data_IF_378593926262
#
_entry.id   IF_378593926262
#
_cell.length_a   1.000
_cell.length_b   1.000
_cell.length_c   1.000
_cell.angle_alpha   90.00
_cell.angle_beta   90.00
_cell.angle_gamma   90.00
#
_symmetry.space_group_name_H-M   'P 1'
#
loop_
_entity.id
_entity.type
_entity.pdbx_description
1 polymer ?
#
# COMPACT_ATOMS: atom_id res chain seq x y z
N UNK A 1 -14.53 37.19 -2.79
CA UNK A 1 -14.33 35.92 -1.41
C UNK A 1 -12.70 36.18 -0.81
N UNK A 2 -12.88 36.98 0.08
CA UNK A 2 -11.41 37.14 0.71
C UNK A 2 -11.20 36.11 1.46
N UNK A 3 -9.61 35.72 1.57
CA UNK A 3 -8.78 34.58 1.97
C UNK A 3 -9.15 35.31 3.64
N UNK A 4 -9.68 33.77 3.89
CA UNK A 4 -9.89 34.28 5.91
C UNK A 4 -9.06 32.69 6.02
N UNK A 5 -8.22 32.54 5.48
CA UNK A 5 -7.17 31.07 5.85
C UNK A 5 -5.75 31.70 6.37
N UNK A 6 -5.59 33.02 6.07
CA UNK A 6 -4.14 33.70 7.14
C UNK A 6 -4.21 33.59 8.33
N UNK A 7 -5.22 34.21 8.85
CA UNK A 7 -5.49 34.39 10.28
C UNK A 7 -5.55 33.22 11.30
N UNK A 8 -6.18 32.22 11.11
CA UNK A 8 -6.78 31.03 11.70
C UNK A 8 -5.05 30.14 11.79
N UNK A 9 -4.69 30.62 10.62
CA UNK A 9 -2.68 29.41 10.83
C UNK A 9 -2.31 30.09 11.49
N UNK A 10 -2.11 31.61 11.53
CA UNK A 10 -1.27 32.39 12.59
C UNK A 10 -1.79 32.03 14.11
N UNK A 11 -2.71 32.27 14.15
CA UNK A 11 -3.38 31.71 15.37
C UNK A 11 -2.85 30.56 15.86
N UNK A 12 -3.19 29.33 15.16
CA UNK A 12 -2.69 28.33 15.28
C UNK A 12 -1.09 28.01 15.63
N UNK A 13 -0.72 28.80 15.02
CA UNK A 13 1.24 28.76 14.86
C UNK A 13 1.27 29.52 16.37
N UNK A 14 0.87 30.57 16.64
CA UNK A 14 1.09 31.13 18.19
C UNK A 14 0.32 30.47 19.10
N UNK A 15 -0.34 29.48 18.77
CA UNK A 15 -0.94 28.73 20.27
C UNK A 15 0.53 27.79 20.27
N UNK A 16 0.31 26.87 18.86
CA UNK A 16 1.42 26.02 18.83
C UNK A 16 2.62 26.37 19.82
N UNK A 17 3.24 27.75 19.61
CA UNK A 17 4.30 27.87 19.92
C UNK A 17 4.50 28.32 21.27
N UNK A 18 3.01 29.13 22.31
CA UNK A 18 2.78 29.27 23.49
C UNK A 18 2.94 27.82 23.84
N UNK A 19 2.11 26.86 23.48
CA UNK A 19 2.42 25.52 24.37
C UNK A 19 3.67 24.52 24.15
N UNK A 20 3.91 24.82 23.02
CA UNK A 20 6.20 24.37 23.14
C UNK A 20 6.69 25.02 24.42
N UNK A 21 6.49 26.38 24.33
CA UNK A 21 7.30 26.98 25.23
C UNK A 21 6.81 26.89 27.06
N UNK A 22 5.53 26.69 26.81
CA UNK A 22 4.83 26.05 28.23
C UNK A 22 5.57 24.81 28.67
N UNK A 23 5.40 24.13 27.61
CA UNK A 23 5.59 22.27 28.18
C UNK A 23 7.32 22.62 27.98
N UNK A 24 8.18 23.42 27.63
CA UNK A 24 9.70 23.29 27.61
C UNK A 24 9.56 24.17 28.96
N UNK A 25 9.10 25.11 29.86
CA UNK A 25 9.21 25.44 30.48
C UNK A 25 8.81 24.90 31.82
N UNK A 26 7.53 23.88 31.72
CA UNK A 26 7.47 22.89 32.48
C UNK A 26 8.45 22.07 32.70
N UNK A 27 8.96 21.36 31.65
CA UNK A 27 9.61 20.27 31.53
C UNK A 27 11.13 20.83 32.33
N UNK A 28 11.51 21.97 32.73
CA UNK A 28 12.64 22.83 32.81
C UNK A 28 12.77 22.91 34.48
N UNK A 29 11.45 23.03 34.38
CA UNK A 29 10.81 23.25 36.12
C UNK A 29 10.59 21.88 36.76
N UNK A 30 10.60 20.94 35.84
CA UNK A 30 10.38 19.34 36.52
C UNK A 30 8.84 18.96 36.77
N UNK A 31 8.14 19.97 36.47
CA UNK A 31 6.31 19.88 36.80
C UNK A 31 5.82 18.39 35.79
N UNK A 32 6.40 18.54 34.53
CA UNK A 32 5.85 17.19 33.53
C UNK A 32 7.19 16.83 32.73
N UNK A 33 6.88 15.20 32.81
CA UNK A 33 8.05 14.74 31.29
C UNK A 33 10.24 14.72 32.07
N UNK A 34 9.97 14.23 30.78
CA UNK A 34 12.14 14.02 31.35
C UNK A 34 12.87 15.67 31.52
N UNK A 35 12.99 15.94 32.42
CA UNK A 35 14.09 17.49 32.29
C UNK A 35 14.87 17.42 31.33
N UNK A 36 14.96 18.71 30.28
CA UNK A 36 16.67 18.17 29.45
C UNK A 36 17.46 19.90 30.13
N UNK A 37 17.04 20.81 30.67
CA UNK A 37 17.70 21.81 31.40
C UNK A 37 17.23 22.68 32.23
N UNK A 38 18.28 22.60 32.93
CA UNK A 38 18.11 23.29 34.18
C UNK A 38 17.61 24.69 34.22
N UNK A 39 16.85 25.21 34.85
CA UNK A 39 16.57 26.63 35.13
C UNK A 39 17.93 27.97 35.00
N UNK A 40 19.04 27.24 35.54
CA UNK A 40 20.10 28.13 35.37
C UNK A 40 21.05 27.58 33.96
N UNK A 41 20.14 27.23 33.53
CA UNK A 41 20.47 27.27 31.59
C UNK A 41 21.23 25.68 31.70
N UNK A 42 22.08 24.90 33.08
CA UNK A 42 22.82 23.71 33.06
C UNK A 42 22.16 22.38 32.56
N UNK A 43 23.06 21.67 32.27
CA UNK A 43 22.40 20.53 32.02
C UNK A 43 21.89 19.62 32.85
N UNK A 44 21.02 19.21 32.51
CA UNK A 44 20.47 18.33 33.76
C UNK A 44 21.83 16.75 33.66
N UNK A 45 21.76 16.08 34.56
CA UNK A 45 22.03 14.82 35.06
C UNK A 45 21.33 13.83 35.92
N UNK A 46 21.45 12.47 36.02
CA UNK A 46 20.86 11.34 36.62
C UNK A 46 21.72 11.28 37.64
N UNK A 47 21.38 11.65 38.84
CA UNK A 47 22.43 11.52 40.20
C UNK A 47 21.34 10.27 40.45
N UNK A 48 22.18 9.41 41.55
CA UNK A 48 22.14 8.37 42.31
C UNK A 48 21.90 8.42 43.66
N UNK A 49 20.40 8.58 44.58
CA UNK A 49 20.06 8.49 45.82
C UNK A 49 21.04 7.19 46.88
N UNK A 50 21.70 7.33 47.48
CA UNK A 50 22.77 6.46 47.92
C UNK A 50 21.47 6.31 49.24
N UNK A 51 20.59 5.14 49.36
CA UNK A 51 19.80 4.53 50.73
C UNK A 51 20.69 3.18 50.98
N UNK A 52 20.97 2.68 51.65
CA UNK A 52 21.73 1.22 52.48
C UNK A 52 20.92 0.26 51.31
N UNK A 53 20.58 -0.67 51.86
CA UNK A 53 19.89 -1.36 51.78
C UNK A 53 18.47 -1.91 50.80
N UNK A 54 18.09 -0.70 50.20
CA UNK A 54 16.96 -0.43 49.02
C UNK A 54 17.96 -0.30 47.82
N UNK A 55 17.13 -0.54 47.20
CA UNK A 55 17.54 -0.31 45.68
C UNK A 55 17.76 1.09 45.12
N UNK A 56 18.95 1.33 45.00
CA UNK A 56 19.66 2.30 44.38
C UNK A 56 18.52 3.26 43.19
N UNK A 57 17.70 4.23 43.80
CA UNK A 57 16.54 5.33 43.07
C UNK A 57 17.60 6.16 42.33
N UNK A 58 17.28 6.78 41.01
CA UNK A 58 17.66 7.18 40.55
C UNK A 58 17.12 8.73 40.21
N UNK A 59 17.69 10.13 39.98
CA UNK A 59 16.49 11.05 39.89
C UNK A 59 17.52 12.33 39.18
N UNK A 60 16.86 12.90 38.24
CA UNK A 60 17.27 14.21 37.68
C UNK A 60 17.63 15.41 38.74
N UNK A 61 18.67 16.01 38.75
CA UNK A 61 19.11 16.96 39.01
C UNK A 61 20.26 18.00 38.38
N UNK A 62 20.60 19.55 38.86
CA UNK A 62 21.49 20.32 37.78
C UNK A 62 22.78 20.42 38.30
N UNK A 63 23.75 19.98 36.50
CA UNK A 63 25.03 19.55 37.12
C UNK A 63 25.84 20.68 37.72
N UNK A 64 25.56 21.90 37.61
CA UNK A 64 26.23 23.08 38.12
C UNK A 64 25.87 22.80 39.17
N UNK A 65 26.36 23.39 40.56
CA UNK A 65 26.47 23.18 41.95
C UNK A 65 26.30 24.61 42.48
N UNK A 66 25.86 25.42 41.44
CA UNK A 66 25.97 27.12 42.02
C UNK A 66 24.50 27.16 42.29
N UNK A 67 24.42 26.78 43.74
CA UNK A 67 23.23 27.16 44.31
C UNK A 67 23.33 28.53 45.04
N UNK A 68 22.70 29.94 44.08
CA UNK A 68 22.78 31.19 44.93
C UNK A 68 22.02 31.21 45.59
N UNK A 69 21.03 30.26 46.14
CA UNK A 69 20.09 30.69 47.51
C UNK A 69 20.14 29.37 47.96
N UNK A 70 21.16 28.52 47.57
CA UNK A 70 20.96 27.13 48.57
C UNK A 70 20.12 25.79 48.10
N UNK A 71 19.53 26.14 47.11
CA UNK A 71 17.88 25.21 47.01
C UNK A 71 18.49 24.77 45.29
N UNK A 72 18.35 23.59 45.63
CA UNK A 72 17.89 22.65 44.45
C UNK A 72 17.32 22.89 43.60
N UNK A 73 17.15 23.62 42.18
CA UNK A 73 16.66 23.91 40.47
C UNK A 73 15.64 23.10 40.62
N UNK A 74 16.57 21.40 40.21
CA UNK A 74 15.44 20.67 40.08
C UNK A 74 15.92 19.08 40.51
N UNK A 75 15.10 18.69 41.04
CA UNK A 75 15.06 17.21 41.62
C UNK A 75 13.65 16.57 41.27
N UNK A 76 13.94 15.33 40.18
CA UNK A 76 12.83 14.28 39.86
C UNK A 76 13.34 13.52 40.00
N UNK A 77 12.05 12.44 39.92
CA UNK A 77 12.13 11.45 40.15
C UNK A 77 12.50 10.39 38.61
N UNK A 78 13.49 9.71 38.35
CA UNK A 78 13.77 9.01 37.25
C UNK A 78 11.96 8.18 36.87
N UNK A 79 11.93 7.26 37.35
CA UNK A 79 10.68 6.56 37.29
C UNK A 79 9.51 7.14 37.19
N UNK A 80 8.90 8.66 38.28
CA UNK A 80 7.84 9.24 37.75
C UNK A 80 7.99 10.03 36.27
N UNK A 81 9.45 10.86 35.88
CA UNK A 81 9.55 11.26 34.98
C UNK A 81 9.82 10.42 33.51
N UNK A 82 9.84 8.98 33.41
CA UNK A 82 10.62 8.18 32.53
C UNK A 82 8.96 7.05 32.59
N UNK A 83 8.42 6.90 33.56
CA UNK A 83 7.22 5.40 33.60
C UNK A 83 5.91 6.35 32.86
N UNK A 84 5.57 7.64 33.91
CA UNK A 84 4.30 8.21 33.72
C UNK A 84 3.96 9.16 33.14
N UNK A 85 4.78 10.11 32.74
CA UNK A 85 4.89 11.25 32.07
C UNK A 85 5.30 10.89 30.48
N UNK A 86 5.80 10.71 29.93
CA UNK A 86 6.32 10.29 28.73
C UNK A 86 5.92 8.96 28.31
N UNK A 87 5.69 8.10 29.00
CA UNK A 87 4.83 6.51 28.24
C UNK A 87 3.35 7.00 28.30
N UNK A 88 2.89 7.91 29.01
CA UNK A 88 1.39 8.16 28.69
C UNK A 88 0.77 9.03 27.36
N UNK A 89 2.05 9.86 27.46
CA UNK A 89 1.86 10.62 26.32
C UNK A 89 1.85 10.17 24.94
N UNK A 90 2.95 9.38 25.00
CA UNK A 90 3.28 7.98 23.93
C UNK A 90 2.03 7.12 23.83
N UNK A 91 1.46 7.13 25.06
CA UNK A 91 0.22 5.77 24.77
C UNK A 91 -1.22 6.55 23.80
N UNK A 92 -0.94 7.66 24.62
CA UNK A 92 -2.46 9.03 23.84
C UNK A 92 -2.07 9.13 22.39
N UNK A 93 -0.70 9.18 21.94
CA UNK A 93 -0.19 9.42 20.90
C UNK A 93 -0.61 8.45 19.81
N UNK A 94 -0.02 7.08 20.49
CA UNK A 94 -0.23 5.81 19.51
C UNK A 94 -1.98 5.69 19.60
N UNK A 95 -2.42 5.97 20.31
CA UNK A 95 -4.19 5.75 19.88
C UNK A 95 -5.29 6.65 19.31
N UNK A 96 -4.60 7.63 19.59
CA UNK A 96 -4.65 9.33 18.61
C UNK A 96 -4.75 8.23 17.23
N UNK A 97 -3.16 8.48 16.86
CA UNK A 97 -2.79 8.30 15.51
C UNK A 97 -4.11 6.67 14.90
N UNK A 98 -3.57 5.49 15.95
CA UNK A 98 -4.57 4.27 15.55
C UNK A 98 -6.35 4.74 15.24
N UNK A 99 -6.77 5.55 16.26
CA UNK A 99 -8.24 5.84 15.64
C UNK A 99 -8.08 6.80 14.43
N UNK A 100 -7.41 7.31 14.06
CA UNK A 100 -7.18 8.18 12.39
C UNK A 100 -6.74 7.07 11.79
N UNK A 101 -6.08 6.12 11.46
CA UNK A 101 -5.90 5.18 11.00
C UNK A 101 -7.38 4.10 10.56
N UNK A 102 -7.89 3.79 11.54
CA UNK A 102 -9.11 3.15 11.72
C UNK A 102 -10.12 4.00 10.64
N UNK A 103 -10.68 5.19 10.89
CA UNK A 103 -11.36 6.17 10.67
C UNK A 103 -10.74 5.73 9.03
N UNK A 104 -9.72 6.25 8.74
CA UNK A 104 -9.47 6.44 7.36
C UNK A 104 -9.67 4.90 7.17
N UNK A 105 -9.21 4.48 7.15
CA UNK A 105 -9.24 2.38 6.65
C UNK A 105 -11.15 2.18 6.39
N UNK A 106 -11.64 2.86 6.80
CA UNK A 106 -13.09 2.50 7.48
C UNK A 106 -14.06 2.75 6.37
N UNK A 107 -13.58 4.47 6.17
CA UNK A 107 -13.81 5.46 5.01
C UNK A 107 -13.29 5.27 3.87
N UNK A 108 -12.43 4.23 3.34
CA UNK A 108 -11.37 3.90 2.64
C UNK A 108 -12.07 2.34 1.92
N UNK A 109 -12.87 1.37 3.07
CA UNK A 109 -13.57 0.47 2.94
C UNK A 109 -14.64 0.10 2.18
N UNK A 110 -15.46 1.38 2.94
CA UNK A 110 -16.75 1.59 2.62
C UNK A 110 -16.57 2.51 0.96
N UNK A 111 -16.08 3.26 0.37
CA UNK A 111 -15.86 4.14 -0.46
C UNK A 111 -15.42 3.05 -1.66
N UNK A 112 -14.76 1.80 -1.52
CA UNK A 112 -14.12 0.57 -2.70
C UNK A 112 -15.28 -0.08 -2.62
N UNK A 113 -15.68 -0.12 -1.37
CA UNK A 113 -17.09 -1.21 -1.24
C UNK A 113 -18.30 -0.43 -1.84
N UNK A 114 -18.88 0.52 -1.56
CA UNK A 114 -19.90 1.56 -2.80
C UNK A 114 -19.67 1.28 -4.15
N UNK A 115 -18.31 1.58 -4.70
CA UNK A 115 -17.68 1.55 -5.74
C UNK A 115 -17.89 0.08 -6.44
N UNK A 116 -17.75 -1.10 -6.16
CA UNK A 116 -18.09 -2.44 -6.51
C UNK A 116 -19.45 -2.37 -6.08
N UNK A 117 -19.98 -2.16 -5.17
CA UNK A 117 -21.15 -2.42 -5.35
C UNK A 117 -22.28 -1.68 -6.69
N UNK A 118 -21.42 -0.68 -7.49
CA UNK A 118 -22.13 -0.46 -8.52
C UNK A 118 -22.84 -1.40 -9.22
N UNK A 119 -24.35 -0.94 -10.24
CA UNK A 119 -24.65 -1.95 -11.04
C UNK A 119 -23.70 -2.24 -12.42
N UNK A 120 -22.88 -1.57 -13.02
CA UNK A 120 -22.27 -1.36 -13.81
C UNK A 120 -20.95 -2.71 -13.63
N UNK A 121 -19.98 -2.31 -12.30
CA UNK A 121 -19.16 -3.56 -12.14
C UNK A 121 -20.10 -4.80 -11.46
N UNK A 122 -21.64 -5.06 -11.46
CA UNK A 122 -22.08 -6.32 -11.22
C UNK A 122 -22.19 -6.78 -12.13
N UNK A 123 -22.78 -5.57 -13.42
CA UNK A 123 -22.64 -6.59 -14.92
C UNK A 123 -21.56 -6.91 -15.20
N UNK A 124 -20.76 -6.21 -15.13
CA UNK A 124 -18.88 -6.80 -15.87
C UNK A 124 -18.64 -7.90 -15.34
N UNK A 125 -18.69 -8.16 -13.75
CA UNK A 125 -18.82 -9.70 -13.22
C UNK A 125 -19.50 -10.18 -13.47
N UNK A 126 -20.65 -9.99 -13.84
CA UNK A 126 -21.64 -11.44 -14.16
C UNK A 126 -21.86 -11.66 -16.10
N UNK A 127 -20.33 -10.79 -16.96
CA UNK A 127 -20.47 -10.90 -18.07
C UNK A 127 -19.40 -12.26 -18.25
N UNK A 128 -18.07 -11.24 -17.00
CA UNK A 128 -17.40 -12.11 -17.18
C UNK A 128 -17.27 -13.14 -16.73
N UNK A 129 -18.47 -13.83 -15.60
CA UNK A 129 -18.73 -14.97 -15.24
C UNK A 129 -19.40 -16.23 -16.63
N UNK A 130 -20.22 -15.22 -17.37
CA UNK A 130 -20.96 -16.14 -18.85
C UNK A 130 -19.15 -16.31 -19.81
N UNK A 131 -18.66 -15.14 -19.50
CA UNK A 131 -17.24 -15.50 -20.64
C UNK A 131 -16.60 -16.42 -20.00
N UNK A 132 -16.16 -17.16 -19.20
CA UNK A 132 -15.53 -17.90 -18.09
C UNK A 132 -16.39 -19.21 -18.57
N UNK A 133 -17.86 -19.29 -18.52
CA UNK A 133 -18.68 -20.78 -18.87
C UNK A 133 -18.63 -21.16 -19.98
N UNK A 134 -18.79 -20.15 -21.14
CA UNK A 134 -18.24 -19.91 -22.36
C UNK A 134 -16.82 -21.05 -22.95
N UNK A 135 -15.96 -20.23 -22.29
CA UNK A 135 -14.79 -21.38 -22.39
C UNK A 135 -14.97 -22.44 -22.18
N UNK A 136 -15.68 -22.55 -20.95
CA UNK A 136 -15.04 -24.25 -20.33
C UNK A 136 -16.13 -24.96 -21.54
N UNK A 137 -17.18 -24.64 -21.29
CA UNK A 137 -18.44 -25.48 -22.50
C UNK A 137 -17.36 -25.30 -23.90
N UNK A 138 -16.73 -24.17 -24.71
CA UNK A 138 -15.65 -24.83 -25.54
C UNK A 138 -14.56 -26.02 -25.46
N UNK A 139 -13.79 -25.59 -24.67
CA UNK A 139 -12.94 -26.54 -24.14
C UNK A 139 -13.39 -27.99 -23.87
N UNK A 140 -14.67 -28.26 -23.35
CA UNK A 140 -15.11 -29.29 -23.14
C UNK A 140 -15.55 -30.10 -24.71
N UNK A 141 -16.29 -29.20 -25.53
CA UNK A 141 -16.42 -29.32 -27.18
C UNK A 141 -15.20 -29.99 -27.89
N UNK A 142 -14.06 -29.24 -28.06
CA UNK A 142 -12.92 -29.34 -28.28
C UNK A 142 -11.82 -30.51 -27.53
N UNK A 143 -12.45 -31.08 -26.64
CA UNK A 143 -12.09 -31.90 -26.14
C UNK A 143 -12.26 -33.34 -26.51
N UNK A 144 -13.71 -33.62 -27.26
CA UNK A 144 -14.35 -34.35 -27.54
C UNK A 144 -13.47 -34.98 -28.51
N UNK A 145 -13.05 -36.37 -28.38
CA UNK A 145 -11.86 -36.89 -29.47
C UNK A 145 -12.60 -37.27 -30.81
N UNK A 146 -14.11 -37.35 -30.58
CA UNK A 146 -15.09 -37.33 -32.07
C UNK A 146 -15.11 -36.16 -33.03
N UNK A 147 -14.63 -35.28 -32.48
CA UNK A 147 -14.83 -34.26 -33.10
C UNK A 147 -13.02 -33.82 -33.56
N UNK A 148 -12.26 -33.74 -32.95
CA UNK A 148 -10.67 -33.99 -33.02
C UNK A 148 -10.92 -34.65 -34.44
N UNK A 149 -11.11 -35.87 -34.47
CA UNK A 149 -10.81 -37.10 -35.48
C UNK A 149 -11.31 -37.36 -36.39
N UNK A 150 -12.35 -36.49 -36.43
CA UNK A 150 -13.70 -35.46 -37.61
C UNK A 150 -12.83 -34.45 -38.49
N UNK A 151 -12.08 -33.55 -37.70
CA UNK A 151 -11.07 -32.65 -37.96
C UNK A 151 -9.89 -33.12 -39.07
N UNK A 152 -9.49 -34.02 -38.04
CA UNK A 152 -8.32 -34.67 -38.97
C UNK A 152 -8.60 -35.37 -39.98
N UNK A 153 -9.64 -35.86 -40.17
CA UNK A 153 -10.27 -37.01 -41.34
C UNK A 153 -10.49 -35.67 -42.66
N UNK A 154 -10.75 -34.03 -41.92
CA UNK A 154 -11.06 -33.51 -43.43
C UNK A 154 -9.97 -33.33 -43.49
N UNK A 155 -9.20 -32.90 -42.59
CA UNK A 155 -7.94 -32.34 -43.32
C UNK A 155 -7.15 -33.79 -43.98
N UNK A 156 -7.23 -34.88 -44.06
CA UNK A 156 -6.36 -35.36 -45.11
C UNK A 156 -7.32 -35.50 -46.20
N UNK A 157 -8.52 -35.49 -46.26
CA UNK A 157 -9.16 -35.24 -47.53
C UNK A 157 -8.91 -34.04 -48.15
N UNK A 158 -8.80 -33.00 -47.44
CA UNK A 158 -8.41 -31.74 -48.34
C UNK A 158 -6.78 -32.01 -48.87
N UNK A 159 -6.38 -32.07 -47.97
CA UNK A 159 -4.47 -32.96 -48.62
C UNK A 159 -4.77 -33.70 -50.01
N UNK A 160 -5.48 -34.84 -49.81
CA UNK A 160 -5.81 -35.39 -51.15
C UNK A 160 -6.22 -35.20 -51.95
N UNK A 161 -7.48 -34.11 -51.72
CA UNK A 161 -8.06 -33.52 -52.67
C UNK A 161 -6.90 -32.73 -53.55
N UNK A 162 -6.13 -31.72 -53.21
CA UNK A 162 -5.25 -30.69 -53.84
C UNK A 162 -4.65 -31.58 -54.60
N UNK A 163 -3.79 -32.82 -54.06
CA UNK A 163 -2.83 -34.15 -55.25
C UNK A 163 -3.56 -34.08 -56.03
N UNK A 164 -4.86 -34.56 -56.23
CA UNK A 164 -5.88 -35.02 -57.18
C UNK A 164 -6.02 -33.91 -58.37
N UNK A 165 -6.13 -32.49 -57.96
CA UNK A 165 -6.40 -31.81 -58.32
C UNK A 165 -5.10 -31.26 -58.98
N UNK A 166 -3.73 -31.53 -58.64
CA UNK A 166 -2.79 -31.37 -59.02
C UNK A 166 -2.35 -32.16 -59.98
N UNK A 167 -2.34 -33.88 -60.04
CA UNK A 167 -2.55 -34.68 -60.82
C UNK A 167 -3.14 -34.42 -62.22
N UNK A 168 -4.63 -33.77 -61.86
CA UNK A 168 -5.34 -33.71 -62.97
C UNK A 168 -5.12 -32.49 -63.80
N UNK A 169 -4.95 -31.57 -63.15
CA UNK A 169 -3.89 -30.30 -63.43
C UNK A 169 -2.95 -30.80 -64.64
N UNK A 170 -2.35 -31.37 -64.22
CA UNK A 170 -1.23 -31.68 -64.94
C UNK A 170 -1.04 -32.45 -66.12
N UNK A 171 -2.20 -33.02 -66.12
CA UNK A 171 -2.45 -34.28 -67.46
C UNK A 171 -3.68 -33.37 -68.32
N UNK A 172 -4.43 -32.68 -68.09
CA UNK A 172 -5.13 -31.94 -68.43
C UNK A 172 -3.91 -30.52 -69.31
N UNK A 173 -3.12 -30.28 -68.82
CA UNK A 173 -2.08 -29.41 -69.25
C UNK A 173 -1.41 -30.56 -70.71
N UNK A 174 -0.67 -31.42 -70.29
CA UNK A 174 -0.36 -31.95 -71.43
C UNK A 174 -1.21 -32.71 -72.46
N UNK A 175 -2.31 -32.67 -71.80
CA UNK A 175 -3.03 -32.94 -73.83
C UNK A 175 -3.28 -31.70 -74.51
N UNK A 176 -3.78 -30.59 -73.58
CA UNK A 176 -3.71 -29.48 -74.24
C UNK A 176 -2.56 -29.02 -75.16
N UNK A 177 -1.24 -29.40 -75.21
CA UNK A 177 -0.02 -29.46 -75.35
C UNK A 177 -0.15 -29.99 -76.81
N UNK A 178 -0.45 -31.18 -76.35
CA UNK A 178 -0.20 -32.45 -77.51
C UNK A 178 -1.76 -31.97 -78.56
N UNK A 179 -2.54 -31.52 -78.27
CA UNK A 179 -3.46 -31.18 -78.91
C UNK A 179 -3.25 -29.56 -80.08
N UNK A 180 -2.33 -28.99 -79.59
CA UNK A 180 -2.28 -27.77 -80.16
C UNK A 180 -0.70 -28.28 -81.17
N UNK A 181 -0.07 -29.41 -80.69
CA UNK A 181 0.99 -29.76 -81.67
C UNK A 181 0.21 -30.53 -82.49
N UNK A 182 -0.49 -31.22 -82.52
CA UNK A 182 -1.46 -31.81 -83.74
C UNK A 182 -1.83 -30.71 -84.73
N UNK A 183 -2.76 -30.04 -84.20
CA UNK A 183 -3.24 -28.83 -84.97
C UNK A 183 -2.13 -28.07 -85.68
N UNK A 184 -1.11 -27.74 -85.25
CA UNK A 184 0.46 -27.09 -85.55
C UNK A 184 0.44 -28.08 -87.10
N UNK A 185 0.69 -29.01 -86.89
CA UNK A 185 1.79 -30.16 -87.86
C UNK A 185 0.70 -30.46 -89.00
N UNK A 186 -0.66 -30.62 -88.66
CA UNK A 186 -1.30 -30.60 -90.02
C UNK A 186 -2.29 -29.16 -91.03
N UNK A 187 -0.91 -28.25 -89.89
CA UNK A 187 -1.23 -26.94 -90.85
C UNK A 187 0.01 -26.23 -91.94
#
# INVERSE_FOLDING_TARGET
MHVKYGEDFQLQLEQLFIKIKCDFRGRREGRFGIPQKCLCGSDVVISTAHAGTDPVRRFYCCNSNNTLDGRHHIRKWWDEAAMMDEVNVLIEKVDELSNKVQVESDANLSNLNGFVSRPEMETLRHNLQKVVEEIEQLKETIRDPNLVEKMKKLEKRDAHRSELQFKIAVVVSVVVIFMALIIWYMK
#
